data_IF_599434856723
#
_entry.id   IF_599434856723
#
_cell.length_a   1.000
_cell.length_b   1.000
_cell.length_c   1.000
_cell.angle_alpha   90.00
_cell.angle_beta   90.00
_cell.angle_gamma   90.00
#
_symmetry.space_group_name_H-M   'P 1'
#
loop_
_entity.id
_entity.type
_entity.pdbx_description
1 polymer ?
#
# COMPACT_ATOMS: atom_id res chain seq x y z
N UNK A 1 -21.68 -16.00 -7.78
CA UNK A 1 -20.75 -15.17 -8.18
C UNK A 1 -21.36 -14.19 -9.02
N UNK A 2 -20.76 -12.84 -8.92
CA UNK A 2 -21.67 -11.82 -9.84
C UNK A 2 -21.03 -11.23 -11.37
N UNK A 3 -19.87 -12.76 -11.95
CA UNK A 3 -18.91 -12.92 -12.98
C UNK A 3 -18.07 -12.32 -12.72
N UNK A 4 -17.31 -11.76 -11.90
CA UNK A 4 -16.03 -11.27 -11.94
C UNK A 4 -15.53 -12.80 -11.86
N UNK A 5 -14.36 -13.09 -12.82
CA UNK A 5 -13.88 -14.32 -13.17
C UNK A 5 -12.23 -14.36 -12.45
N UNK A 6 -11.71 -13.53 -12.48
CA UNK A 6 -10.29 -13.21 -11.78
C UNK A 6 -10.53 -13.02 -10.29
N UNK A 7 -11.29 -13.28 -9.67
CA UNK A 7 -11.18 -12.41 -7.99
C UNK A 7 -10.54 -13.83 -7.04
N UNK A 8 -9.32 -13.86 -5.77
CA UNK A 8 -8.83 -14.85 -5.35
C UNK A 8 -9.50 -13.84 -3.78
N UNK A 9 -9.29 -14.46 -3.04
CA UNK A 9 -9.84 -15.03 -1.46
C UNK A 9 -8.11 -15.02 -0.54
N UNK A 10 -7.66 -14.60 0.08
CA UNK A 10 -6.51 -15.20 0.94
C UNK A 10 -7.90 -16.12 2.12
N UNK A 11 -6.84 -17.33 2.50
CA UNK A 11 -7.79 -18.09 3.68
C UNK A 11 -7.14 -17.73 4.55
N UNK A 12 -7.55 -16.25 5.06
CA UNK A 12 -7.60 -15.76 6.39
C UNK A 12 -7.33 -14.09 5.89
N UNK A 13 -6.58 -13.31 6.82
CA UNK A 13 -5.84 -11.70 6.58
C UNK A 13 -4.28 -11.99 6.14
N UNK A 14 -3.81 -13.27 6.08
CA UNK A 14 -2.29 -13.06 5.90
C UNK A 14 -1.61 -13.29 4.50
N UNK A 15 -1.40 -11.99 3.73
CA UNK A 15 -0.95 -11.56 2.78
C UNK A 15 0.17 -12.19 3.12
N UNK A 16 1.56 -12.62 1.69
CA UNK A 16 2.82 -12.59 1.79
C UNK A 16 3.52 -12.35 0.38
N UNK A 17 4.65 -12.00 0.18
CA UNK A 17 5.54 -11.99 -1.09
C UNK A 17 4.91 -13.05 -2.06
N UNK A 18 5.08 -14.63 -1.72
CA UNK A 18 4.56 -15.41 -2.57
C UNK A 18 3.34 -15.16 -3.09
N UNK A 19 2.66 -15.00 -2.13
CA UNK A 19 1.10 -14.54 -3.28
C UNK A 19 1.38 -13.86 -4.16
N UNK A 20 1.78 -12.47 -4.10
CA UNK A 20 1.70 -11.62 -4.90
C UNK A 20 2.79 -11.95 -5.86
N UNK A 21 4.02 -12.40 -5.93
CA UNK A 21 4.25 -13.32 -7.07
C UNK A 21 4.43 -14.23 -7.90
N UNK A 22 3.04 -15.07 -7.28
CA UNK A 22 2.22 -15.52 -7.93
C UNK A 22 1.55 -15.31 -9.18
N UNK A 23 0.73 -13.93 -8.18
CA UNK A 23 -0.54 -13.30 -9.04
C UNK A 23 0.52 -12.61 -10.08
N UNK A 24 1.35 -12.03 -9.63
CA UNK A 24 2.05 -11.08 -11.32
C UNK A 24 2.48 -11.68 -12.30
N UNK A 25 2.38 -13.23 -12.19
CA UNK A 25 2.18 -13.95 -13.32
C UNK A 25 1.77 -13.84 -14.46
N UNK A 26 0.91 -13.66 -13.77
CA UNK A 26 -0.64 -13.74 -14.73
C UNK A 26 -1.67 -12.09 -14.78
N UNK A 27 -1.37 -11.13 -13.73
CA UNK A 27 -1.95 -9.90 -13.43
C UNK A 27 -0.75 -9.09 -13.30
N UNK A 28 -0.94 -7.56 -14.06
CA UNK A 28 0.11 -6.17 -13.33
C UNK A 28 -0.29 -5.54 -12.51
N UNK A 29 -1.64 -6.07 -12.25
CA UNK A 29 -2.32 -5.12 -11.17
C UNK A 29 -3.47 -5.81 -10.64
N UNK A 30 -3.14 -5.55 -8.90
CA UNK A 30 -4.33 -5.82 -7.99
C UNK A 30 -5.42 -4.94 -7.68
N UNK A 31 -6.89 -5.11 -7.57
CA UNK A 31 -7.63 -4.63 -6.77
C UNK A 31 -8.13 -5.06 -5.89
N UNK A 32 -8.24 -4.03 -4.55
CA UNK A 32 -8.78 -4.76 -3.27
C UNK A 32 -10.14 -4.20 -3.11
N UNK A 33 -10.61 -5.24 -2.42
CA UNK A 33 -12.15 -4.90 -1.99
C UNK A 33 -12.11 -4.88 -0.27
N UNK A 34 -11.28 -4.07 0.47
CA UNK A 34 -11.60 -4.18 2.01
C UNK A 34 -13.18 -4.41 2.39
N UNK A 35 -13.07 -5.20 3.43
CA UNK A 35 -14.00 -5.20 4.40
C UNK A 35 -14.32 -4.08 5.12
N UNK A 36 -15.89 -4.16 5.26
CA UNK A 36 -16.03 -2.64 5.63
C UNK A 36 -16.33 -3.08 7.78
N UNK A 37 -14.83 -3.30 8.18
CA UNK A 37 -14.85 -3.66 9.35
C UNK A 37 -14.93 -2.28 10.62
N UNK A 38 -15.84 -2.03 11.24
CA UNK A 38 -15.33 -0.85 12.64
C UNK A 38 -14.12 -1.32 13.36
N UNK A 39 -13.67 0.01 12.96
CA UNK A 39 -12.68 0.26 14.19
C UNK A 39 -12.49 -0.42 15.65
N UNK A 40 -11.74 -1.30 15.83
CA UNK A 40 -11.67 -1.34 17.36
C UNK A 40 -11.42 -0.25 18.36
N UNK A 41 -11.63 -0.31 19.72
CA UNK A 41 -11.86 0.71 20.62
C UNK A 41 -9.67 1.06 20.97
N UNK A 42 -9.57 1.80 20.13
CA UNK A 42 -8.46 2.61 20.32
C UNK A 42 -7.45 2.61 18.80
N UNK A 43 -8.28 2.02 17.72
CA UNK A 43 -7.77 1.92 16.70
C UNK A 43 -8.65 2.69 15.52
N UNK A 44 -7.51 3.39 14.62
CA UNK A 44 -8.35 4.40 13.82
C UNK A 44 -8.92 3.64 12.50
N UNK A 45 -8.55 2.51 12.14
CA UNK A 45 -9.42 1.58 11.28
C UNK A 45 -9.86 0.38 11.33
N UNK A 46 -10.55 -0.39 11.05
CA UNK A 46 -10.91 -1.27 11.03
C UNK A 46 -10.02 -2.74 10.52
N UNK A 47 -10.03 -3.84 10.42
CA UNK A 47 -9.38 -4.86 10.23
C UNK A 47 -9.52 -4.98 8.78
N UNK A 48 -10.36 -4.87 7.97
CA UNK A 48 -10.19 -4.87 6.84
C UNK A 48 -9.20 -3.75 5.77
N UNK A 49 -9.23 -2.27 6.36
CA UNK A 49 -8.46 -1.55 6.27
C UNK A 49 -7.34 -1.69 6.41
N UNK A 50 -6.56 -2.47 7.50
CA UNK A 50 -5.29 -2.46 8.45
C UNK A 50 -4.96 -4.05 7.15
N UNK A 51 -5.55 -4.60 6.95
CA UNK A 51 -5.20 -5.41 6.45
C UNK A 51 -4.70 -5.22 4.72
N UNK A 52 -5.43 -4.42 3.97
CA UNK A 52 -4.78 -3.85 2.67
C UNK A 52 -4.14 -2.84 2.96
N UNK A 53 -3.33 -1.72 4.51
CA UNK A 53 -2.55 -1.34 3.94
C UNK A 53 -1.18 -2.15 4.11
N UNK A 54 -0.95 -3.16 4.53
CA UNK A 54 -0.05 -4.49 4.59
C UNK A 54 -0.10 -5.22 3.43
N UNK A 55 -1.41 -5.69 2.53
CA UNK A 55 -1.13 -6.36 1.82
C UNK A 55 -1.13 -5.62 0.45
N UNK A 56 -1.55 -4.35 0.33
CA UNK A 56 -0.75 -3.26 -1.08
C UNK A 56 0.13 -2.99 -1.10
N UNK A 57 1.48 -2.36 0.25
CA UNK A 57 2.60 -2.55 0.40
C UNK A 57 3.25 -3.74 -0.34
N UNK A 58 2.84 -4.88 0.04
CA UNK A 58 3.75 -6.27 -0.34
C UNK A 58 3.36 -6.67 -2.03
N UNK A 59 2.08 -6.11 -2.22
CA UNK A 59 1.69 -5.81 -3.90
C UNK A 59 2.68 -5.21 -4.43
N UNK A 60 2.91 -4.13 -4.23
CA UNK A 60 3.93 -2.92 -4.56
C UNK A 60 5.20 -3.43 -4.40
N UNK A 61 6.00 -3.47 -3.47
CA UNK A 61 6.76 -4.18 -3.48
C UNK A 61 7.23 -5.49 -4.58
N UNK A 62 6.34 -6.21 -4.68
CA UNK A 62 6.33 -7.43 -5.87
C UNK A 62 6.23 -6.74 -7.18
N UNK A 63 5.90 -4.99 -7.80
CA UNK A 63 6.11 -4.88 -8.66
C UNK A 63 5.04 -4.43 -9.41
N UNK A 64 3.79 -5.03 -8.58
CA UNK A 64 1.76 -4.76 -9.60
C UNK A 64 1.42 -3.37 -8.88
N UNK A 65 0.21 -3.03 -9.59
CA UNK A 65 -0.01 -1.55 -9.57
C UNK A 65 -1.37 -2.02 -8.67
N UNK A 66 -1.37 -1.47 -8.04
CA UNK A 66 -2.32 -1.82 -6.72
C UNK A 66 -3.91 -0.12 -6.85
N UNK A 67 -4.66 -0.70 -6.70
CA UNK A 67 -5.77 0.31 -6.55
C UNK A 67 -7.11 -0.68 -5.59
N UNK A 68 -7.93 0.32 -5.03
CA UNK A 68 -9.26 0.04 -3.92
C UNK A 68 -10.41 -0.05 -4.63
N UNK A 69 -11.25 -0.74 -4.46
CA UNK A 69 -12.59 -0.37 -4.30
C UNK A 69 -13.31 -0.53 -2.86
N UNK A 70 -13.52 0.50 -2.37
CA UNK A 70 -13.85 0.74 -0.95
C UNK A 70 -15.85 0.66 -0.96
N UNK A 71 -16.71 -0.32 -0.30
CA UNK A 71 -17.65 0.27 0.14
C UNK A 71 -18.14 1.21 1.04
N UNK A 72 -18.77 2.22 -0.23
CA UNK A 72 -19.17 3.63 0.22
C UNK A 72 -20.06 3.39 1.72
N UNK A 73 -19.39 4.53 2.35
CA UNK A 73 -20.28 4.55 3.63
C UNK A 73 -21.27 5.11 3.59
N UNK A 74 -22.32 4.09 3.86
CA UNK A 74 -24.26 4.21 3.56
C UNK A 74 -24.36 4.81 5.30
N UNK A 75 -24.74 6.08 5.85
CA UNK A 75 -25.02 6.53 7.03
C UNK A 75 -26.35 5.07 7.54
N UNK A 76 -25.96 4.55 8.34
CA UNK A 76 -27.02 3.89 9.62
C UNK A 76 -26.74 2.45 8.71
N UNK A 77 -25.81 2.04 8.06
CA UNK A 77 -25.48 0.67 7.19
C UNK A 77 -25.04 -0.13 8.68
N UNK A 78 -25.39 -1.32 9.28
CA UNK A 78 -24.06 -2.20 9.16
C UNK A 78 -23.06 -2.19 8.71
N UNK A 79 -22.14 -3.17 9.34
CA UNK A 79 -21.39 -3.81 8.99
C UNK A 79 -21.37 -4.48 7.55
N UNK A 80 -20.63 -4.04 6.43
CA UNK A 80 -21.18 -4.59 5.00
C UNK A 80 -19.96 -5.57 4.90
N UNK A 81 -20.05 -6.83 4.27
CA UNK A 81 -18.82 -7.39 3.57
C UNK A 81 -19.38 -7.30 2.33
N UNK A 82 -17.75 -7.71 1.24
CA UNK A 82 -18.16 -7.66 -0.27
C UNK A 82 -18.33 -8.18 -1.09
N UNK A 83 -18.75 -9.14 -0.90
CA UNK A 83 -19.95 -10.16 -1.05
C UNK A 83 -21.44 -9.74 -0.66
N UNK A 84 -22.07 -9.37 0.11
CA UNK A 84 -22.92 -8.87 0.51
C UNK A 84 -23.71 -7.66 -0.07
N UNK A 85 -22.34 -6.81 -0.17
CA UNK A 85 -22.52 -5.67 -1.09
C UNK A 85 -22.37 -5.82 -2.41
N UNK A 86 -21.69 -6.16 -2.84
CA UNK A 86 -21.28 -6.71 -4.25
C UNK A 86 -22.22 -7.80 -4.83
N UNK A 87 -23.63 -7.28 -4.82
CA UNK A 87 -24.28 -8.17 -5.35
C UNK A 87 -24.65 -8.42 -6.73
N UNK A 88 -24.50 -7.38 -8.04
CA UNK A 88 -24.17 -8.16 -8.98
C UNK A 88 -23.00 -6.86 -10.05
N UNK A 89 -22.89 -7.06 -10.81
CA UNK A 89 -22.05 -6.34 -11.75
C UNK A 89 -22.30 -4.66 -11.91
N UNK A 90 -23.45 -4.26 -11.92
CA UNK A 90 -23.63 -3.17 -11.94
C UNK A 90 -23.49 -2.15 -10.43
N UNK A 91 -23.54 -3.01 -9.57
CA UNK A 91 -23.24 -2.44 -8.27
C UNK A 91 -21.86 -2.72 -8.22
N UNK A 92 -21.13 -3.22 -8.70
CA UNK A 92 -19.73 -3.72 -8.58
C UNK A 92 -18.60 -2.51 -9.54
N UNK A 93 -19.52 -2.21 -10.83
CA UNK A 93 -19.01 -1.35 -11.63
C UNK A 93 -19.10 0.34 -11.12
N UNK A 94 -20.29 0.12 -10.42
CA UNK A 94 -20.79 1.69 -10.21
C UNK A 94 -19.51 2.39 -8.81
N UNK A 95 -19.17 1.55 -8.20
CA UNK A 95 -18.22 1.81 -7.49
C UNK A 95 -17.01 2.60 -7.62
N UNK A 96 -16.75 3.44 -7.33
CA UNK A 96 -14.94 4.32 -8.30
C UNK A 96 -13.79 2.93 -7.07
N UNK A 97 -13.43 3.09 -8.12
CA UNK A 97 -11.63 2.62 -8.46
C UNK A 97 -10.70 3.66 -7.60
N UNK A 98 -10.36 3.48 -6.71
CA UNK A 98 -8.99 4.53 -6.14
C UNK A 98 -7.82 3.97 -6.73
N UNK A 99 -6.82 4.88 -6.80
CA UNK A 99 -5.49 4.40 -6.70
C UNK A 99 -4.97 4.23 -4.89
N UNK A 100 -4.49 3.43 -4.64
CA UNK A 100 -4.06 2.62 -3.01
C UNK A 100 -3.03 3.57 -2.44
N UNK A 101 -2.14 4.12 -3.15
CA UNK A 101 -1.31 5.11 -2.36
C UNK A 101 -2.03 6.73 -2.13
N UNK A 102 -3.14 7.23 -2.97
CA UNK A 102 -3.82 8.61 -2.45
C UNK A 102 -5.21 7.76 -1.43
N UNK A 103 -5.41 6.72 -1.66
CA UNK A 103 -6.36 6.16 -0.78
C UNK A 103 -6.08 6.14 0.59
N UNK A 104 -4.57 5.51 0.64
CA UNK A 104 -3.56 5.24 1.95
C UNK A 104 -3.33 6.78 2.33
N UNK A 105 -2.94 7.70 1.34
CA UNK A 105 -2.55 8.72 2.01
C UNK A 105 -3.69 9.69 2.62
N UNK A 106 -4.83 9.75 2.04
CA UNK A 106 -6.28 10.49 2.61
C UNK A 106 -6.47 9.92 3.92
N UNK A 107 -6.47 8.35 3.96
CA UNK A 107 -7.07 7.62 5.08
C UNK A 107 -6.38 8.32 6.39
N UNK A 108 -4.69 7.89 6.18
CA UNK A 108 -3.99 7.74 7.52
C UNK A 108 -3.66 9.34 7.52
N UNK A 109 -3.78 10.45 6.68
CA UNK A 109 -3.69 11.75 7.26
C UNK A 109 -5.15 12.77 7.56
N UNK A 110 -6.29 11.74 7.31
CA UNK A 110 -7.55 12.22 8.11
C UNK A 110 -7.18 11.97 9.95
N UNK A 111 -6.76 10.91 10.24
CA UNK A 111 -6.28 10.75 11.60
C UNK A 111 -4.82 11.21 12.40
N UNK A 112 -3.94 11.85 11.36
CA UNK A 112 -2.85 12.07 12.05
C UNK A 112 -2.82 13.97 11.75
N UNK A 113 -2.82 14.10 13.59
CA UNK A 113 -3.21 15.23 14.19
C UNK A 113 -1.98 16.23 14.73
N UNK A 114 -1.13 15.23 15.13
CA UNK A 114 0.42 15.71 15.38
C UNK A 114 1.14 15.94 14.03
N UNK A 115 2.00 16.97 14.15
CA UNK A 115 3.32 17.05 13.10
C UNK A 115 4.17 15.41 13.22
N UNK A 116 4.36 15.12 14.15
CA UNK A 116 4.81 13.78 14.27
C UNK A 116 4.51 12.89 13.35
N UNK A 117 2.87 12.05 13.89
CA UNK A 117 2.05 11.50 12.92
C UNK A 117 2.08 11.84 11.26
N UNK A 118 2.01 12.80 11.18
CA UNK A 118 1.92 12.94 9.95
C UNK A 118 3.50 12.98 9.35
N UNK A 119 4.46 13.24 9.94
CA UNK A 119 5.83 13.11 9.58
C UNK A 119 6.02 11.43 9.46
N UNK A 120 5.27 10.24 10.22
CA UNK A 120 5.42 8.96 9.88
C UNK A 120 4.49 8.31 8.59
N UNK A 121 2.88 9.58 8.47
CA UNK A 121 2.51 9.01 6.72
C UNK A 121 3.33 9.18 6.15
N UNK A 122 3.67 10.62 5.81
CA UNK A 122 4.47 11.58 5.05
C UNK A 122 5.68 10.57 4.41
N UNK A 123 6.71 9.47 5.50
CA UNK A 123 7.64 8.50 5.10
C UNK A 123 6.93 7.64 5.05
N UNK A 124 6.16 6.77 4.96
CA UNK A 124 5.44 5.73 4.77
C UNK A 124 4.84 5.80 2.95
N UNK A 125 3.93 6.67 2.96
CA UNK A 125 3.87 7.26 1.47
C UNK A 125 5.19 7.17 0.45
N UNK A 126 6.14 8.01 1.20
CA UNK A 126 7.30 8.24 0.33
C UNK A 126 8.05 6.99 -0.04
N UNK A 127 8.21 5.96 0.71
CA UNK A 127 8.54 4.86 0.62
C UNK A 127 7.78 4.35 -0.51
N UNK A 128 6.42 4.07 -0.76
CA UNK A 128 5.87 3.50 -2.00
C UNK A 128 5.72 4.30 -3.30
N UNK A 129 6.23 5.17 -2.88
CA UNK A 129 6.40 6.55 -3.88
C UNK A 129 7.68 6.19 -4.93
N UNK A 130 8.66 5.28 -3.65
CA UNK A 130 10.03 4.75 -3.94
C UNK A 130 10.10 3.23 -4.73
N UNK A 131 8.95 3.09 -4.80
CA UNK A 131 8.68 1.65 -5.87
C UNK A 131 8.01 1.72 -6.98
N UNK A 132 7.81 3.14 -7.46
CA UNK A 132 7.15 3.78 -8.89
C UNK A 132 8.42 4.20 -9.70
N UNK A 133 8.88 3.37 -10.82
CA UNK A 133 9.69 3.07 -11.31
C UNK A 133 9.78 4.74 -12.72
N UNK A 134 8.78 5.15 -13.04
CA UNK A 134 8.36 6.31 -13.43
C UNK A 134 8.47 7.67 -13.17
N UNK A 135 9.40 8.32 -13.20
CA UNK A 135 9.28 9.48 -12.37
C UNK A 135 8.36 10.47 -13.15
N UNK A 136 7.81 10.53 -13.83
CA UNK A 136 6.67 11.19 -14.85
C UNK A 136 5.59 10.79 -13.37
N UNK A 137 5.00 9.44 -13.02
CA UNK A 137 4.49 9.13 -12.41
C UNK A 137 4.65 9.60 -11.20
N UNK A 138 5.48 9.51 -10.47
CA UNK A 138 5.85 9.46 -9.23
C UNK A 138 5.41 11.57 -9.15
N UNK A 139 5.78 12.32 -10.04
CA UNK A 139 5.72 13.58 -10.06
C UNK A 139 4.17 13.95 -10.08
N UNK A 140 3.45 12.84 -10.58
CA UNK A 140 1.55 13.46 -10.74
C UNK A 140 1.38 12.89 -9.40
N UNK A 141 1.72 11.93 -9.10
CA UNK A 141 1.97 11.62 -7.23
C UNK A 141 1.64 12.60 -6.55
N UNK A 142 3.14 13.38 -6.37
CA UNK A 142 3.51 14.34 -5.95
C UNK A 142 2.38 15.72 -5.87
N UNK A 143 2.16 16.18 -7.18
CA UNK A 143 0.63 17.01 -7.24
C UNK A 143 -0.59 15.93 -6.70
N UNK A 144 -0.87 14.78 -6.89
CA UNK A 144 -2.33 15.22 -5.69
C UNK A 144 -1.92 15.19 -4.11
N UNK A 145 -0.72 14.59 -3.78
CA UNK A 145 -0.78 14.35 -2.07
C UNK A 145 -0.29 15.97 -2.02
N UNK A 146 0.34 16.43 -2.03
CA UNK A 146 -0.14 18.02 -2.20
C UNK A 146 -1.52 19.17 -1.90
N UNK A 147 -2.23 18.43 -2.89
CA UNK A 147 -3.55 18.87 -2.37
C UNK A 147 -4.05 18.42 -1.28
N UNK A 148 -3.64 17.00 -0.84
CA UNK A 148 -4.01 16.40 0.88
C UNK A 148 -2.97 17.50 2.22
N UNK A 149 -2.04 17.31 1.89
CA UNK A 149 -1.08 18.12 2.67
C UNK A 149 -0.19 19.38 2.63
N UNK A 150 -0.98 20.25 1.18
CA UNK A 150 -0.81 21.87 1.20
C UNK A 150 0.95 21.85 1.40
N UNK A 151 1.83 20.92 0.75
CA UNK A 151 3.43 21.25 0.76
C UNK A 151 3.55 20.73 -0.75
N UNK A 152 4.48 20.64 -1.85
CA UNK A 152 4.92 19.77 -2.53
C UNK A 152 6.18 19.80 -2.39
N UNK A 153 6.81 20.91 -1.71
CA UNK A 153 8.20 20.13 -1.34
C UNK A 153 8.66 19.33 -0.39
N UNK A 154 7.63 18.89 0.33
CA UNK A 154 7.86 18.16 1.73
C UNK A 154 8.07 16.71 0.85
N UNK A 155 7.15 16.35 -0.25
CA UNK A 155 6.90 14.69 -0.79
C UNK A 155 8.51 14.78 -1.53
N UNK A 156 9.21 15.60 -2.55
CA UNK A 156 10.17 15.81 -2.87
C UNK A 156 11.56 15.31 -1.95
N UNK A 157 11.15 16.19 -1.03
CA UNK A 157 12.39 15.89 0.14
C UNK A 157 12.54 14.23 0.98
N UNK A 158 11.05 13.98 1.28
CA UNK A 158 10.68 12.73 1.85
C UNK A 158 11.04 11.70 0.84
N UNK A 159 10.69 11.47 -0.31
CA UNK A 159 11.11 10.98 -1.24
C UNK A 159 12.52 10.64 -1.49
N UNK A 160 13.31 11.65 -1.82
CA UNK A 160 14.62 11.44 -1.89
C UNK A 160 15.30 10.85 -0.08
N UNK A 161 14.59 11.32 0.98
CA UNK A 161 14.85 10.65 1.78
C UNK A 161 15.19 9.25 2.29
N UNK A 162 13.77 9.02 1.33
CA UNK A 162 13.67 7.73 1.30
C UNK A 162 14.57 6.55 0.54
N UNK A 163 14.92 7.15 -0.76
CA UNK A 163 16.05 6.68 -1.62
C UNK A 163 17.29 6.22 -1.06
N UNK A 164 17.84 7.32 -0.50
CA UNK A 164 18.92 7.75 0.32
C UNK A 164 19.10 6.31 1.22
N UNK A 165 18.24 6.07 2.11
CA UNK A 165 18.25 5.49 3.18
C UNK A 165 17.83 3.66 2.31
N UNK A 166 17.34 3.77 1.62
CA UNK A 166 17.12 2.13 1.20
C UNK A 166 18.53 1.86 0.44
N UNK A 167 19.34 2.78 -0.28
CA UNK A 167 20.27 2.77 -0.88
C UNK A 167 21.65 2.70 0.88
N UNK A 168 21.63 3.44 1.32
CA UNK A 168 22.85 2.72 2.62
C UNK A 168 22.30 1.34 3.39
N UNK A 169 20.97 0.84 3.28
CA UNK A 169 20.27 0.12 3.87
C UNK A 169 20.90 -0.99 3.07
N UNK A 170 20.81 -1.36 1.74
CA UNK A 170 21.80 -2.19 0.80
C UNK A 170 23.07 -2.05 0.65
N UNK A 171 23.37 -1.08 1.25
CA UNK A 171 25.37 -0.80 1.14
C UNK A 171 25.68 -1.56 2.35
N UNK A 172 24.77 -1.59 3.37
CA UNK A 172 25.45 -2.27 4.85
C UNK A 172 24.87 -3.86 4.40
N UNK A 173 23.90 -3.59 4.18
CA UNK A 173 23.79 -5.78 3.87
C UNK A 173 25.01 -6.41 2.87
N UNK A 174 25.23 -5.42 1.95
CA UNK A 174 26.19 -6.21 1.15
C UNK A 174 27.38 -6.29 2.08
N UNK A 175 27.78 -5.65 2.52
CA UNK A 175 28.76 -5.15 3.46
C UNK A 175 28.73 -6.23 4.37
N UNK A 176 27.91 -6.38 5.25
CA UNK A 176 27.53 -7.28 6.00
C UNK A 176 27.90 -8.78 5.44
N UNK A 177 27.29 -9.16 4.47
CA UNK A 177 27.19 -10.28 3.55
C UNK A 177 28.17 -10.73 3.40
N UNK A 178 29.22 -9.68 2.65
CA UNK A 178 30.93 -9.51 2.42
C UNK A 178 31.65 -10.29 3.39
N UNK A 179 31.68 -9.34 4.31
CA UNK A 179 32.00 -10.19 5.92
C UNK A 179 32.13 -11.17 6.03
N UNK A 180 30.78 -11.74 6.20
CA UNK A 180 30.28 -13.24 6.46
C UNK A 180 30.99 -14.27 5.31
N UNK A 181 31.10 -14.33 4.06
CA UNK A 181 31.26 -14.65 3.27
C UNK A 181 33.29 -15.48 3.54
N UNK A 182 34.05 -13.55 4.14
CA UNK A 182 35.55 -13.67 4.36
C UNK A 182 35.60 -14.81 5.91
N UNK A 183 34.78 -14.56 6.55
CA UNK A 183 34.61 -15.40 8.08
C UNK A 183 34.53 -16.73 7.63
N UNK A 184 33.64 -17.20 6.51
CA UNK A 184 33.28 -18.50 6.63
C UNK A 184 34.50 -19.25 5.47
N UNK A 185 35.00 -18.58 4.59
CA UNK A 185 35.56 -19.02 3.66
C UNK A 185 37.15 -18.74 3.46
N UNK A 186 37.57 -18.28 4.88
CA UNK A 186 38.97 -18.11 5.13
C UNK A 186 39.84 -17.14 3.96
N UNK A 187 39.51 -16.46 3.58
CA UNK A 187 39.54 -15.47 2.54
C UNK A 187 40.42 -14.30 3.40
N UNK A 188 41.43 -14.40 3.98
CA UNK A 188 42.43 -12.94 4.79
C UNK A 188 43.02 -12.99 3.35
N UNK A 189 43.56 -12.10 2.84
CA UNK A 189 44.67 -11.24 2.33
C UNK A 189 45.52 -10.63 3.14
#
# INVERSE_FOLDING_TARGET
SIGVLNTVAALGSAWNKDHFALIKKSASKVCFLPDDDPPKRGEHFGHGVQVVFEAGKLAMECGLSVSIKEIPDIENAHKQDPDTFYQNMNVFNSVEEVDFILWRAQKAFRFAQTTEEQRVVVREIAYLLTLIDDPTGVSMYVDKLSAISGKKTLWREAINAEKKRIEEEEKRERGEAVDDLYKRFGFYV
#
